data_IF_977810788513
#
_entry.id   IF_977810788513
#
_cell.length_a   1.000
_cell.length_b   1.000
_cell.length_c   1.000
_cell.angle_alpha   90.00
_cell.angle_beta   90.00
_cell.angle_gamma   90.00
#
_symmetry.space_group_name_H-M   'P 1'
#
loop_
_entity.id
_entity.type
_entity.pdbx_description
1 polymer ?
#
# COMPACT_ATOMS: atom_id res chain seq x y z
N UNK A 1 79.51 -0.39 10.89
CA UNK A 1 77.84 -0.26 10.93
C UNK A 1 77.86 0.28 12.30
N UNK A 2 76.95 1.72 11.90
CA UNK A 2 76.78 3.22 12.31
C UNK A 2 75.06 2.52 13.28
N UNK A 3 75.25 2.89 14.84
CA UNK A 3 74.19 2.45 15.48
C UNK A 3 73.00 3.90 14.94
N UNK A 4 71.84 3.64 14.69
CA UNK A 4 70.95 4.40 14.26
C UNK A 4 69.83 5.31 15.59
N UNK A 5 69.80 6.76 16.24
CA UNK A 5 69.31 7.37 16.99
C UNK A 5 67.48 6.79 17.37
N UNK A 6 67.24 7.16 18.55
CA UNK A 6 65.65 6.96 18.49
C UNK A 6 64.56 7.87 18.26
N UNK A 7 63.45 7.49 18.08
CA UNK A 7 62.43 8.59 17.45
C UNK A 7 61.99 9.38 18.30
N UNK A 8 61.71 10.71 18.40
CA UNK A 8 60.99 11.53 19.22
C UNK A 8 59.15 11.45 18.63
N UNK A 9 59.00 11.52 19.62
CA UNK A 9 57.19 11.37 19.89
C UNK A 9 57.40 13.03 20.05
N UNK A 10 56.33 13.51 18.87
CA UNK A 10 55.80 15.21 18.96
C UNK A 10 54.40 15.07 19.34
N UNK A 11 53.42 15.44 20.36
CA UNK A 11 52.46 15.64 20.84
C UNK A 11 52.47 17.39 21.01
N UNK A 12 51.52 18.09 20.21
CA UNK A 12 51.21 19.08 20.36
C UNK A 12 50.44 19.96 18.80
N UNK A 13 49.02 19.80 18.60
CA UNK A 13 48.47 20.58 17.70
C UNK A 13 47.35 20.41 17.31
N UNK A 14 46.22 20.17 18.35
CA UNK A 14 44.68 19.92 18.19
C UNK A 14 43.51 21.39 19.44
N UNK A 15 44.30 22.09 19.89
CA UNK A 15 43.86 23.62 20.03
C UNK A 15 43.48 24.81 19.19
N UNK A 16 43.55 24.59 18.05
CA UNK A 16 44.20 26.02 17.22
C UNK A 16 43.08 25.57 16.06
N UNK A 17 42.05 24.44 15.93
CA UNK A 17 40.57 24.18 14.92
C UNK A 17 39.81 24.36 15.54
N UNK A 18 39.50 24.91 16.65
CA UNK A 18 38.18 24.64 17.26
C UNK A 18 37.41 26.33 17.33
N UNK A 19 38.43 27.53 17.50
CA UNK A 19 38.37 28.85 17.18
C UNK A 19 37.62 29.74 15.79
N UNK A 20 37.35 28.42 15.02
CA UNK A 20 37.08 29.24 13.23
C UNK A 20 35.59 29.10 12.96
N UNK A 21 35.34 28.19 13.59
CA UNK A 21 34.27 27.85 13.49
C UNK A 21 32.80 28.76 13.38
N UNK A 22 33.11 29.55 14.01
CA UNK A 22 32.15 30.63 15.01
C UNK A 22 31.67 32.19 14.69
N UNK A 23 32.55 32.70 13.82
CA UNK A 23 32.47 33.79 13.07
C UNK A 23 32.28 34.18 11.48
N UNK A 24 31.04 32.64 10.84
CA UNK A 24 30.77 32.60 9.82
C UNK A 24 28.97 32.70 9.24
N UNK A 25 28.47 33.62 10.72
CA UNK A 25 26.91 33.31 10.21
C UNK A 25 25.98 34.25 10.62
N UNK A 26 26.66 35.64 10.62
CA UNK A 26 26.05 36.62 11.10
C UNK A 26 26.32 37.80 10.12
N UNK A 27 25.89 37.48 9.03
CA UNK A 27 25.62 38.88 8.01
C UNK A 27 24.98 38.29 7.07
N UNK A 28 23.87 38.30 7.11
CA UNK A 28 22.67 38.27 5.52
C UNK A 28 21.39 38.54 6.06
N UNK A 29 21.11 39.48 6.49
CA UNK A 29 19.57 39.80 6.35
C UNK A 29 19.16 41.32 6.61
N UNK A 30 19.03 42.13 5.86
CA UNK A 30 18.37 43.50 6.12
C UNK A 30 18.24 44.02 4.50
N UNK A 31 17.13 44.83 4.22
CA UNK A 31 16.67 45.26 3.61
C UNK A 31 15.40 44.82 2.66
N UNK A 32 14.30 45.32 2.51
CA UNK A 32 12.98 45.51 1.86
C UNK A 32 11.86 44.76 2.52
N UNK A 33 10.61 45.31 2.63
CA UNK A 33 10.12 46.77 2.27
C UNK A 33 9.17 46.48 3.42
N UNK A 34 8.26 47.91 3.87
CA UNK A 34 7.50 48.32 4.15
C UNK A 34 6.02 47.90 3.79
N UNK A 35 4.76 47.64 4.67
CA UNK A 35 4.16 48.35 4.70
C UNK A 35 2.53 48.11 3.42
N UNK A 36 1.25 47.13 4.40
CA UNK A 36 0.24 48.00 4.14
C UNK A 36 -0.51 46.79 4.83
N UNK A 37 -1.39 48.53 5.58
CA UNK A 37 -2.42 48.63 7.20
C UNK A 37 -3.58 48.29 6.79
N UNK A 38 -4.47 47.48 7.82
CA UNK A 38 -5.43 47.72 7.99
C UNK A 38 -6.86 47.15 7.78
N UNK A 39 -7.70 46.51 8.69
CA UNK A 39 -9.36 46.42 8.72
C UNK A 39 -9.47 44.91 8.39
N UNK A 40 -10.75 44.23 8.97
CA UNK A 40 -11.59 45.03 10.16
C UNK A 40 -12.64 43.31 10.90
N UNK A 41 -12.57 43.44 12.19
CA UNK A 41 -13.32 43.04 12.71
C UNK A 41 -14.66 41.80 12.32
N UNK A 42 -14.78 40.82 12.69
CA UNK A 42 -16.32 40.01 13.18
C UNK A 42 -15.92 38.58 13.27
N UNK A 43 -16.37 37.97 14.30
CA UNK A 43 -17.71 38.09 15.23
C UNK A 43 -17.60 36.68 15.45
N UNK A 44 -18.41 36.43 16.58
CA UNK A 44 -18.14 34.85 17.18
C UNK A 44 -19.51 34.62 16.98
N UNK A 45 -19.63 33.41 16.00
CA UNK A 45 -20.62 32.31 16.96
C UNK A 45 -20.24 30.96 17.41
N UNK A 46 -20.62 30.98 18.60
CA UNK A 46 -21.34 29.66 19.08
C UNK A 46 -21.93 28.88 18.46
N UNK A 47 -21.78 27.53 18.09
CA UNK A 47 -22.82 26.85 17.32
C UNK A 47 -22.34 25.46 18.42
N UNK A 48 -23.56 25.12 18.85
CA UNK A 48 -23.99 24.52 20.38
C UNK A 48 -23.65 22.91 19.62
N UNK A 49 -23.31 22.00 20.57
CA UNK A 49 -22.78 20.42 21.05
C UNK A 49 -24.37 19.97 20.63
N UNK A 50 -24.53 19.46 19.34
CA UNK A 50 -25.76 18.80 18.89
C UNK A 50 -25.20 16.65 19.04
N UNK A 51 -25.61 16.41 20.36
CA UNK A 51 -25.06 15.26 20.27
C UNK A 51 -25.89 14.27 19.28
N UNK A 52 -25.12 13.46 18.32
CA UNK A 52 -25.94 12.16 17.85
C UNK A 52 -26.32 10.96 18.58
N UNK A 53 -27.84 10.69 18.27
CA UNK A 53 -28.18 9.21 19.02
C UNK A 53 -27.88 8.23 18.90
N UNK A 54 -27.76 7.07 19.71
CA UNK A 54 -27.28 5.30 19.53
C UNK A 54 -27.98 4.72 18.08
N UNK A 55 -26.70 4.69 17.30
CA UNK A 55 -27.31 3.46 16.42
C UNK A 55 -27.30 2.52 16.83
N UNK A 56 -28.39 1.64 17.17
CA UNK A 56 -28.82 -0.25 17.44
C UNK A 56 -29.14 -0.59 15.60
N UNK A 57 -28.54 -1.98 15.75
CA UNK A 57 -29.35 -2.76 14.72
C UNK A 57 -29.14 -2.24 12.99
N UNK A 58 -28.36 -2.83 12.35
CA UNK A 58 -27.55 -3.14 10.73
C UNK A 58 -28.36 -4.42 10.56
N UNK A 59 -30.02 -3.83 10.24
CA UNK A 59 -30.55 -4.95 9.67
C UNK A 59 -30.31 -5.53 8.16
N UNK A 60 -30.55 -6.83 8.08
CA UNK A 60 -30.31 -7.38 6.50
C UNK A 60 -30.83 -6.81 5.20
N UNK A 61 -30.41 -7.13 4.16
CA UNK A 61 -30.71 -6.27 3.33
C UNK A 61 -32.28 -6.47 2.55
N UNK A 62 -32.57 -5.62 1.99
CA UNK A 62 -34.12 -6.08 2.08
C UNK A 62 -34.21 -6.98 0.74
N UNK A 63 -35.01 -7.87 0.23
CA UNK A 63 -35.68 -8.45 -0.69
C UNK A 63 -36.66 -7.91 -1.53
N UNK A 64 -36.72 -7.89 -2.47
CA UNK A 64 -37.46 -6.75 -3.27
C UNK A 64 -38.59 -7.64 -3.49
N UNK A 65 -39.84 -7.24 -2.85
CA UNK A 65 -40.99 -7.15 -2.64
C UNK A 65 -42.16 -6.19 -3.84
N UNK A 66 -43.08 -7.07 -5.07
CA UNK A 66 -43.50 -6.14 -5.63
C UNK A 66 -44.66 -5.83 -4.78
N UNK A 67 -45.81 -4.47 -5.00
CA UNK A 67 -46.91 -4.04 -4.72
C UNK A 67 -48.00 -4.27 -4.00
N UNK A 68 -47.94 -5.92 -4.30
CA UNK A 68 -48.54 -6.77 -3.39
C UNK A 68 -48.34 -7.43 -2.46
N UNK A 69 -46.78 -7.67 -2.06
CA UNK A 69 -46.30 -8.65 -1.05
C UNK A 69 -46.35 -10.10 -1.23
N UNK A 70 -46.26 -11.04 -2.56
CA UNK A 70 -45.70 -11.97 -3.08
C UNK A 70 -44.66 -12.19 -3.69
N UNK A 71 -44.08 -13.44 -3.29
CA UNK A 71 -42.60 -14.09 -4.07
C UNK A 71 -43.19 -14.33 -5.45
N UNK A 72 -41.91 -13.83 -6.19
CA UNK A 72 -42.27 -14.37 -7.64
C UNK A 72 -42.08 -15.50 -7.74
N UNK A 73 -42.73 -16.34 -8.54
CA UNK A 73 -42.14 -17.84 -9.26
C UNK A 73 -41.40 -17.62 -10.52
N UNK A 74 -40.16 -18.64 -10.39
CA UNK A 74 -39.41 -18.83 -11.55
C UNK A 74 -40.70 -19.08 -12.86
N UNK A 75 -40.29 -18.27 -13.57
CA UNK A 75 -41.48 -18.58 -15.25
C UNK A 75 -40.37 -20.13 -15.90
N UNK A 76 -41.19 -21.31 -16.11
CA UNK A 76 -40.71 -21.64 -17.33
C UNK A 76 -41.33 -21.55 -18.39
N UNK A 77 -41.30 -21.70 -19.72
CA UNK A 77 -41.51 -21.82 -21.09
C UNK A 77 -42.56 -21.22 -21.66
N UNK A 78 -41.78 -20.37 -22.57
CA UNK A 78 -41.89 -20.64 -23.78
C UNK A 78 -42.76 -19.50 -24.72
N UNK A 79 -42.50 -18.78 -25.97
CA UNK A 79 -42.88 -18.07 -26.96
C UNK A 79 -41.97 -18.50 -28.01
N UNK A 80 -42.18 -18.90 -29.25
CA UNK A 80 -41.51 -19.33 -30.48
C UNK A 80 -41.23 -18.00 -31.38
N UNK A 81 -39.82 -18.30 -31.65
CA UNK A 81 -39.25 -17.14 -32.72
C UNK A 81 -38.51 -18.08 -33.76
N UNK A 82 -39.37 -18.30 -34.95
CA UNK A 82 -38.16 -19.20 -35.69
C UNK A 82 -37.70 -18.04 -36.61
N UNK A 83 -36.61 -18.17 -36.80
CA UNK A 83 -35.89 -17.42 -37.14
C UNK A 83 -34.54 -18.31 -38.04
N UNK A 84 -34.49 -18.56 -39.72
CA UNK A 84 -33.67 -19.51 -40.46
C UNK A 84 -32.30 -19.76 -39.96
N UNK A 85 -32.55 -21.12 -39.86
CA UNK A 85 -31.20 -22.20 -39.96
C UNK A 85 -29.86 -21.60 -41.39
N UNK A 86 -28.96 -21.26 -40.78
CA UNK A 86 -28.00 -21.21 -41.44
C UNK A 86 -26.90 -22.43 -40.97
N UNK A 87 -26.81 -23.72 -41.93
CA UNK A 87 -25.79 -24.99 -41.01
C UNK A 87 -24.70 -24.41 -41.94
N UNK A 88 -23.74 -24.38 -40.72
CA UNK A 88 -22.51 -24.82 -40.69
C UNK A 88 -21.73 -25.77 -39.59
N UNK A 89 -21.71 -26.78 -39.92
CA UNK A 89 -20.79 -28.03 -39.15
C UNK A 89 -20.47 -27.85 -37.71
N UNK A 90 -21.33 -29.11 -37.36
CA UNK A 90 -21.29 -29.88 -36.41
C UNK A 90 -20.00 -30.70 -37.10
N UNK A 91 -19.01 -31.01 -36.23
CA UNK A 91 -17.78 -31.33 -36.75
C UNK A 91 -16.25 -30.91 -36.75
N UNK A 92 -15.61 -31.40 -35.59
CA UNK A 92 -14.59 -31.60 -35.31
C UNK A 92 -14.73 -31.89 -33.83
N UNK A 93 -14.23 -33.13 -33.28
CA UNK A 93 -13.64 -33.41 -31.81
C UNK A 93 -11.81 -32.33 -32.15
N UNK A 94 -11.71 -31.42 -31.50
CA UNK A 94 -11.08 -30.03 -31.83
C UNK A 94 -10.06 -30.77 -30.85
N UNK A 95 -8.93 -31.55 -32.02
CA UNK A 95 -7.67 -30.90 -31.26
C UNK A 95 -7.18 -29.80 -30.91
N UNK A 96 -7.06 -29.79 -29.36
CA UNK A 96 -6.59 -28.45 -28.47
C UNK A 96 -5.42 -27.87 -29.00
N UNK A 97 -5.33 -26.82 -30.05
CA UNK A 97 -4.64 -26.20 -30.86
C UNK A 97 -3.11 -25.63 -29.83
N UNK A 98 -2.18 -26.77 -29.87
CA UNK A 98 -1.21 -26.43 -28.67
C UNK A 98 -0.73 -25.07 -28.63
N UNK A 99 -0.63 -24.10 -29.70
CA UNK A 99 -0.14 -22.77 -29.71
C UNK A 99 -1.58 -22.09 -28.35
N UNK A 100 -2.55 -22.13 -28.93
CA UNK A 100 -3.74 -21.72 -28.15
C UNK A 100 -3.69 -22.07 -27.11
N UNK A 101 -3.35 -23.19 -26.88
CA UNK A 101 -3.08 -23.72 -25.13
C UNK A 101 -1.62 -23.13 -24.27
N UNK A 102 -0.05 -23.54 -25.43
CA UNK A 102 0.87 -22.40 -24.90
C UNK A 102 0.18 -20.97 -24.43
N UNK A 103 -0.04 -20.34 -25.50
CA UNK A 103 -0.22 -19.02 -25.28
C UNK A 103 -1.41 -18.72 -23.90
N UNK A 104 -2.04 -19.50 -23.76
CA UNK A 104 -2.94 -19.46 -22.10
C UNK A 104 -2.31 -19.77 -21.04
N UNK A 105 -1.30 -20.76 -21.04
CA UNK A 105 -0.65 -20.91 -20.31
C UNK A 105 0.82 -19.48 -19.43
N UNK A 106 1.14 -19.08 -21.12
CA UNK A 106 1.65 -17.88 -21.43
C UNK A 106 1.27 -16.92 -19.98
N UNK A 107 -0.20 -16.30 -20.72
CA UNK A 107 -0.99 -15.64 -20.51
C UNK A 107 -1.23 -15.42 -18.75
N UNK A 108 -1.05 -16.98 -18.37
CA UNK A 108 -1.72 -17.13 -17.18
C UNK A 108 -0.27 -16.91 -16.22
N UNK A 109 0.43 -17.76 -16.05
CA UNK A 109 1.56 -17.41 -15.60
C UNK A 109 2.85 -16.07 -15.81
N UNK A 110 2.56 -15.33 -16.68
CA UNK A 110 3.46 -14.21 -16.99
C UNK A 110 3.07 -13.25 -15.61
N UNK A 111 1.74 -12.84 -14.95
CA UNK A 111 1.71 -11.97 -14.18
C UNK A 111 2.35 -12.43 -12.98
N UNK A 112 2.22 -13.86 -12.75
CA UNK A 112 3.14 -14.03 -11.36
C UNK A 112 4.54 -13.51 -11.47
N UNK A 113 5.00 -14.53 -12.28
CA UNK A 113 6.45 -14.21 -12.96
C UNK A 113 7.34 -13.17 -12.61
N UNK A 114 6.23 -12.17 -13.25
CA UNK A 114 6.54 -10.54 -13.19
C UNK A 114 6.34 -10.14 -12.03
N UNK A 115 5.25 -10.62 -10.93
CA UNK A 115 4.81 -10.39 -9.53
C UNK A 115 6.20 -10.81 -8.07
N UNK A 116 6.60 -11.73 -8.87
CA UNK A 116 7.72 -12.76 -8.21
C UNK A 116 9.38 -11.40 -8.33
N UNK A 117 9.31 -11.24 -9.42
CA UNK A 117 10.17 -10.52 -9.82
C UNK A 117 10.55 -8.78 -9.32
N UNK A 118 9.40 -8.44 -9.25
CA UNK A 118 9.27 -7.17 -8.20
C UNK A 118 9.08 -7.55 -7.02
N UNK A 119 8.76 -8.79 -6.41
CA UNK A 119 8.88 -8.94 -5.21
C UNK A 119 10.28 -9.31 -4.71
N UNK A 120 11.36 -9.69 -5.25
CA UNK A 120 13.08 -10.39 -5.01
C UNK A 120 13.51 -8.36 -4.93
N UNK A 121 13.15 -7.58 -5.78
CA UNK A 121 13.58 -6.21 -6.08
C UNK A 121 13.08 -5.45 -4.51
N UNK A 122 11.73 -5.73 -4.37
CA UNK A 122 11.37 -4.72 -3.39
C UNK A 122 12.30 -5.51 -1.93
N UNK A 123 12.86 -6.94 -1.71
CA UNK A 123 13.07 -7.40 -0.83
C UNK A 123 14.65 -6.56 -1.05
N UNK A 124 15.51 -6.85 -1.86
CA UNK A 124 16.75 -6.57 -1.82
C UNK A 124 16.39 -4.79 -1.67
N UNK A 125 16.14 -3.97 -1.64
CA UNK A 125 15.27 -2.30 -1.28
C UNK A 125 15.48 -2.50 -0.54
N UNK A 126 14.15 -3.43 0.43
CA UNK A 126 14.09 -3.04 1.88
C UNK A 126 15.47 -3.68 2.57
N UNK A 127 16.53 -4.82 2.22
CA UNK A 127 17.60 -5.01 3.23
C UNK A 127 18.64 -3.90 2.68
N UNK A 128 18.20 -3.12 1.78
CA UNK A 128 19.28 -1.74 1.55
C UNK A 128 18.70 -0.67 2.62
N UNK A 129 17.57 -0.48 2.70
CA UNK A 129 17.06 0.17 3.92
C UNK A 129 17.30 -0.12 5.42
N UNK A 130 17.22 -1.50 5.46
CA UNK A 130 17.44 -2.27 7.02
C UNK A 130 18.38 -3.11 6.62
N UNK A 131 19.71 -2.75 6.89
CA UNK A 131 20.80 -4.09 6.83
C UNK A 131 20.96 -4.90 7.98
N UNK A 132 20.24 -4.18 9.19
CA UNK A 132 20.08 -5.08 10.28
C UNK A 132 19.17 -6.86 10.35
N UNK A 133 18.24 -6.31 9.49
CA UNK A 133 17.50 -6.91 9.15
C UNK A 133 17.02 -7.96 7.89
N UNK A 134 18.38 -7.82 7.22
CA UNK A 134 18.37 -8.58 5.94
C UNK A 134 17.98 -9.37 5.69
N UNK A 135 18.54 -10.66 6.69
CA UNK A 135 18.07 -12.00 6.94
C UNK A 135 16.85 -12.12 6.82
N UNK A 136 16.01 -11.27 7.84
CA UNK A 136 14.75 -11.97 7.85
C UNK A 136 13.55 -11.25 6.69
N UNK A 137 14.38 -10.33 6.15
CA UNK A 137 13.60 -9.80 5.00
C UNK A 137 13.46 -10.62 3.56
N UNK A 138 14.96 -11.25 3.49
CA UNK A 138 15.41 -12.70 2.52
C UNK A 138 14.04 -13.50 2.65
N UNK A 139 13.51 -14.08 3.73
CA UNK A 139 12.74 -15.20 4.27
C UNK A 139 11.40 -14.57 3.97
N UNK A 140 10.84 -12.98 3.71
CA UNK A 140 9.67 -12.89 3.92
C UNK A 140 8.82 -12.64 2.62
N UNK A 141 9.58 -13.77 1.43
CA UNK A 141 8.17 -13.64 0.02
C UNK A 141 7.09 -14.36 0.15
N UNK A 142 7.06 -15.14 1.34
CA UNK A 142 5.75 -15.95 1.26
C UNK A 142 4.74 -14.98 2.06
N UNK A 143 4.92 -13.97 2.54
CA UNK A 143 4.27 -12.71 3.01
C UNK A 143 3.86 -11.66 2.16
N UNK A 144 4.73 -11.76 0.84
CA UNK A 144 4.29 -10.71 0.01
C UNK A 144 2.51 -11.09 -0.36
N UNK A 145 2.67 -12.09 -0.89
CA UNK A 145 1.37 -12.81 -1.98
C UNK A 145 -0.12 -11.66 -0.99
N UNK A 146 -0.30 -10.96 -2.07
CA UNK A 146 -1.43 -10.31 -1.72
C UNK A 146 -2.95 -10.97 -1.75
N UNK A 147 -3.55 -10.77 -0.67
CA UNK A 147 -4.91 -10.92 -1.14
C UNK A 147 -5.48 -10.65 -2.71
N UNK A 148 -6.61 -11.61 -2.85
CA UNK A 148 -7.72 -11.18 -4.27
C UNK A 148 -8.60 -10.17 -3.86
N UNK A 149 -8.05 -8.92 -3.76
CA UNK A 149 -8.72 -7.79 -3.75
C UNK A 149 -9.10 -6.89 -4.78
N UNK A 150 -8.97 -7.75 -6.26
CA UNK A 150 -9.32 -7.12 -6.91
C UNK A 150 -8.05 -7.26 -8.22
N UNK A 151 -8.33 -7.35 -9.62
CA UNK A 151 -7.47 -6.61 -11.26
C UNK A 151 -6.46 -5.91 -10.57
N UNK A 152 -6.25 -4.60 -9.86
CA UNK A 152 -5.53 -3.61 -9.62
C UNK A 152 -4.07 -4.47 -8.98
N UNK A 153 -4.08 -5.64 -8.02
CA UNK A 153 -2.97 -5.90 -7.54
C UNK A 153 -2.38 -5.88 -8.75
N UNK A 154 -2.51 -6.76 -9.56
CA UNK A 154 -0.84 -6.98 -10.99
C UNK A 154 -0.33 -5.86 -11.35
N UNK A 155 -1.06 -4.73 -11.17
CA UNK A 155 -0.10 -3.50 -11.78
C UNK A 155 0.88 -3.11 -10.79
N UNK A 156 2.41 -3.40 -11.37
CA UNK A 156 3.34 -2.97 -10.55
C UNK A 156 3.59 -2.10 -9.44
N UNK A 157 3.14 -1.14 -9.61
CA UNK A 157 3.32 0.06 -8.84
C UNK A 157 2.20 -0.06 -7.53
N UNK A 158 1.29 -0.81 -7.68
CA UNK A 158 0.23 -1.01 -6.49
C UNK A 158 1.10 -2.33 -5.88
N UNK A 159 1.38 -3.22 -6.29
CA UNK A 159 1.83 -4.59 -5.97
C UNK A 159 3.30 -4.11 -4.56
N UNK A 160 4.30 -3.08 -5.40
CA UNK A 160 5.28 -2.73 -4.60
C UNK A 160 5.28 -2.10 -4.04
N UNK A 161 3.82 -1.02 -3.99
CA UNK A 161 3.25 -0.31 -2.30
C UNK A 161 2.89 -1.22 -1.35
N UNK A 162 2.56 -2.18 -1.58
CA UNK A 162 1.80 -3.19 -1.14
C UNK A 162 3.13 -4.10 -0.01
N UNK A 163 3.99 -4.90 -1.04
CA UNK A 163 5.24 -5.22 -0.27
C UNK A 163 6.14 -4.49 0.28
N UNK A 164 6.43 -3.25 -0.19
CA UNK A 164 7.27 -2.49 1.03
C UNK A 164 6.81 -2.06 2.13
N UNK A 165 5.35 -1.77 2.32
CA UNK A 165 4.30 -1.84 3.91
C UNK A 165 4.67 -3.07 4.45
N UNK A 166 4.33 -4.49 3.84
CA UNK A 166 4.82 -5.50 4.85
C UNK A 166 5.96 -5.77 5.00
N UNK A 167 7.59 -5.47 4.09
CA UNK A 167 8.54 -5.72 4.39
C UNK A 167 8.70 -4.14 5.49
N UNK A 168 8.31 -3.29 5.45
CA UNK A 168 8.47 -2.02 6.58
C UNK A 168 8.46 -2.89 7.60
N UNK A 169 6.74 -3.64 7.91
CA UNK A 169 6.36 -4.19 8.89
C UNK A 169 7.59 -5.56 9.53
N UNK A 170 7.70 -6.28 8.27
CA UNK A 170 8.69 -6.90 9.05
C UNK A 170 9.78 -6.85 9.53
N UNK A 171 10.80 -5.99 9.45
CA UNK A 171 11.51 -4.98 9.69
C UNK A 171 11.89 -4.88 11.06
N UNK A 172 10.31 -3.93 10.94
CA UNK A 172 10.07 -3.53 12.81
C UNK A 172 9.14 -4.45 13.37
N UNK A 173 9.20 -5.65 13.00
CA UNK A 173 8.30 -6.73 14.21
C UNK A 173 7.51 -6.50 14.25
N UNK A 174 6.57 -5.47 13.12
CA UNK A 174 4.73 -5.38 13.38
C UNK A 174 3.98 -6.32 13.12
N UNK A 175 2.72 -6.18 13.28
CA UNK A 175 1.86 -7.36 12.62
C UNK A 175 1.94 -7.43 11.38
N UNK A 176 1.87 -8.20 10.45
CA UNK A 176 1.42 -8.26 9.55
C UNK A 176 0.12 -8.13 8.87
N UNK A 177 -0.58 -8.74 9.38
CA UNK A 177 -2.12 -9.33 9.15
C UNK A 177 -3.21 -7.80 8.87
N UNK A 178 -3.15 -7.19 9.26
CA UNK A 178 -3.83 -5.93 8.95
C UNK A 178 -3.44 -5.35 7.54
N UNK A 179 -4.87 -4.95 6.97
CA UNK A 179 -4.63 -4.32 5.54
C UNK A 179 -3.89 -3.38 5.34
N UNK A 180 -2.80 -3.48 3.97
CA UNK A 180 -1.96 -2.44 3.77
C UNK A 180 -2.82 -1.32 3.34
N UNK A 181 -2.26 -0.43 2.94
CA UNK A 181 -2.70 1.52 1.82
C UNK A 181 -2.84 0.78 1.06
N UNK A 182 -1.99 -0.32 -0.14
CA UNK A 182 -2.55 -0.40 -1.32
C UNK A 182 -3.52 -1.21 -1.47
N UNK A 183 -4.11 -1.77 -0.08
CA UNK A 183 -5.02 -2.90 -0.35
C UNK A 183 -6.16 -2.00 0.16
N UNK A 184 -6.30 -0.81 0.62
CA UNK A 184 -7.04 -0.35 1.24
C UNK A 184 -7.52 0.51 -0.12
N UNK A 185 -7.06 1.05 -0.62
CA UNK A 185 -7.31 1.75 -1.81
C UNK A 185 -8.07 1.08 -2.81
N UNK A 186 -7.82 -0.65 -3.43
CA UNK A 186 -8.85 -0.81 -4.64
C UNK A 186 -9.74 -1.71 -3.88
N UNK A 187 -9.64 -1.71 -2.35
CA UNK A 187 -11.49 -2.03 -1.90
C UNK A 187 -12.20 -0.59 -2.15
N UNK A 188 -11.75 0.25 -1.77
CA UNK A 188 -12.43 1.69 -1.82
C UNK A 188 -12.89 2.27 -3.22
N UNK A 189 -11.65 1.93 -4.06
CA UNK A 189 -11.90 1.91 -5.86
C UNK A 189 -12.62 1.07 -6.39
N UNK A 190 -13.02 -0.06 -5.82
CA UNK A 190 -13.98 -1.55 -6.16
C UNK A 190 -15.34 -0.74 -5.53
N UNK A 191 -15.17 -0.48 -4.27
CA UNK A 191 -16.78 0.39 -3.88
C UNK A 191 -16.95 1.22 -4.65
N UNK A 192 -16.51 2.31 -4.39
CA UNK A 192 -16.57 3.65 -6.01
C UNK A 192 -17.63 3.33 -6.47
N UNK A 193 -17.21 2.34 -7.63
CA UNK A 193 -17.20 1.79 -8.55
C UNK A 193 -19.39 1.37 -8.50
N UNK A 194 -19.90 0.91 -7.15
CA UNK A 194 -20.78 0.82 -7.07
C UNK A 194 -21.78 1.84 -6.03
N UNK A 195 -21.13 2.53 -6.24
CA UNK A 195 -21.85 3.94 -5.30
C UNK A 195 -21.13 5.01 -5.33
N UNK A 196 -21.60 6.27 -5.29
CA UNK A 196 -20.36 7.59 -4.76
C UNK A 196 -19.64 7.59 -3.68
N UNK A 197 -18.66 8.14 -3.10
CA UNK A 197 -18.16 7.72 -1.49
C UNK A 197 -18.33 9.01 -1.02
N UNK A 198 -19.00 8.63 0.53
CA UNK A 198 -19.07 10.47 0.91
C UNK A 198 -17.40 10.48 1.39
N UNK A 199 -17.59 11.83 1.40
CA UNK A 199 -16.24 12.68 2.24
C UNK A 199 -15.14 11.74 2.95
N UNK A 200 -15.70 11.42 4.23
CA UNK A 200 -14.48 10.58 4.62
C UNK A 200 -13.90 9.38 4.04
N UNK A 201 -15.32 8.89 3.35
CA UNK A 201 -14.14 7.63 3.04
C UNK A 201 -13.11 8.38 1.08
N UNK A 202 -13.50 9.32 0.46
CA UNK A 202 -12.83 9.98 0.13
C UNK A 202 -11.53 10.05 0.76
N UNK A 203 -11.89 10.67 1.87
CA UNK A 203 -10.15 11.23 2.94
C UNK A 203 -9.34 9.91 2.80
N UNK A 204 -10.17 9.17 3.24
CA UNK A 204 -9.50 7.67 3.75
C UNK A 204 -8.66 7.29 2.33
N UNK A 205 -9.36 7.55 1.09
CA UNK A 205 -8.82 7.03 -0.02
C UNK A 205 -7.84 7.65 -0.23
N UNK A 206 -7.50 9.19 -0.58
CA UNK A 206 -6.49 10.03 -0.49
C UNK A 206 -5.48 9.70 0.79
N UNK A 207 -5.51 9.45 1.55
CA UNK A 207 -4.78 9.35 2.25
C UNK A 207 -3.70 7.93 2.07
N UNK A 208 -4.61 6.99 2.40
CA UNK A 208 -4.42 5.58 1.84
C UNK A 208 -3.16 5.67 0.73
N UNK A 209 -3.70 6.43 -0.87
CA UNK A 209 -3.38 6.69 -1.81
C UNK A 209 -1.49 7.60 -1.59
N UNK A 210 -1.49 8.60 -0.88
CA UNK A 210 -0.45 9.05 -0.16
C UNK A 210 0.65 7.96 0.29
N UNK A 211 -0.07 7.57 1.35
CA UNK A 211 1.06 6.63 2.17
C UNK A 211 1.50 5.23 1.38
N UNK A 212 0.48 4.74 0.24
CA UNK A 212 1.15 3.55 -0.25
C UNK A 212 2.08 4.42 -1.53
N UNK A 213 1.86 5.10 -2.06
CA UNK A 213 2.41 5.39 -3.26
C UNK A 213 3.26 7.25 -3.70
N UNK A 214 4.19 7.01 -2.29
CA UNK A 214 4.77 8.43 -2.17
C UNK A 214 5.18 9.15 -3.60
N UNK A 215 5.85 8.12 -4.35
CA UNK A 215 6.40 8.84 -5.88
C UNK A 215 4.83 9.14 -6.34
N UNK A 216 3.60 8.86 -6.03
CA UNK A 216 2.54 8.99 -7.52
C UNK A 216 2.12 10.10 -6.57
N UNK A 217 2.25 11.72 -6.95
CA UNK A 217 1.65 12.61 -6.46
C UNK A 217 0.10 12.73 -6.58
N UNK A 218 -0.58 13.07 -5.91
CA UNK A 218 -2.04 13.65 -6.32
C UNK A 218 -2.31 15.17 -7.31
N UNK A 219 -3.12 14.88 -7.75
CA UNK A 219 -3.41 16.26 -8.37
C UNK A 219 -3.87 17.52 -7.71
N UNK A 220 -3.11 18.58 -8.12
CA UNK A 220 -3.67 19.88 -7.36
C UNK A 220 -5.02 19.75 -6.39
N UNK A 221 -5.81 19.40 -7.28
CA UNK A 221 -7.39 19.58 -7.00
C UNK A 221 -7.44 18.54 -5.66
N UNK A 222 -6.80 17.14 -6.05
CA UNK A 222 -6.93 16.00 -5.29
C UNK A 222 -6.39 16.20 -3.91
N UNK A 223 -5.08 17.24 -3.83
CA UNK A 223 -4.26 17.72 -2.78
C UNK A 223 -5.15 18.50 -1.91
N UNK A 224 -5.84 19.62 -2.62
CA UNK A 224 -6.77 20.15 -1.81
C UNK A 224 -7.86 19.55 -1.10
N UNK A 225 -8.64 18.64 -2.02
CA UNK A 225 -9.47 18.02 -1.42
C UNK A 225 -9.04 17.17 0.11
N UNK A 226 -7.72 16.54 -0.24
CA UNK A 226 -7.44 15.87 0.89
C UNK A 226 -6.65 16.58 2.12
N UNK A 227 -6.59 17.65 1.97
CA UNK A 227 -6.32 18.90 3.01
C UNK A 227 -7.91 19.47 3.67
N UNK A 228 -8.87 19.54 3.09
CA UNK A 228 -10.12 20.00 3.25
C UNK A 228 -10.15 18.54 4.08
N UNK A 229 -10.55 17.14 3.87
CA UNK A 229 -11.51 16.00 4.32
C UNK A 229 -10.55 15.62 5.41
N UNK A 230 -9.10 16.01 5.46
CA UNK A 230 -8.69 15.53 6.78
C UNK A 230 -9.15 16.61 7.95
N UNK A 231 -9.28 17.75 7.16
CA UNK A 231 -9.61 18.78 8.47
C UNK A 231 -10.84 18.65 8.67
N UNK A 232 -11.71 18.35 8.06
CA UNK A 232 -13.72 18.44 8.31
C UNK A 232 -13.85 17.16 9.04
N UNK A 233 -13.24 15.46 8.45
CA UNK A 233 -12.95 14.48 8.76
C UNK A 233 -12.10 13.45 9.73
N UNK A 234 -11.12 14.43 9.66
CA UNK A 234 -10.04 13.19 10.38
C UNK A 234 -10.28 12.32 11.11
N UNK A 235 -11.03 12.51 12.72
CA UNK A 235 -11.87 11.53 13.23
C UNK A 235 -12.45 10.62 12.76
N UNK A 236 -13.20 10.39 11.97
CA UNK A 236 -14.28 9.79 11.35
C UNK A 236 -12.61 8.82 10.45
N UNK A 237 -12.21 9.53 9.91
CA UNK A 237 -11.28 8.98 8.94
C UNK A 237 -10.03 8.00 8.82
N UNK A 238 -9.41 8.28 10.53
CA UNK A 238 -9.26 7.35 11.65
C UNK A 238 -9.74 6.00 12.30
N UNK A 239 -11.25 6.50 12.08
CA UNK A 239 -11.58 5.44 12.68
C UNK A 239 -12.28 4.35 11.32
N UNK A 240 -12.50 4.88 10.42
CA UNK A 240 -12.37 3.93 9.36
C UNK A 240 -11.02 3.40 9.13
N UNK A 241 -9.93 3.93 8.90
CA UNK A 241 -8.48 3.67 8.68
C UNK A 241 -8.91 2.10 9.89
N UNK A 242 -8.99 2.03 10.80
CA UNK A 242 -8.27 1.27 11.59
C UNK A 242 -9.75 -0.16 11.53
N UNK A 243 -10.97 0.32 11.02
CA UNK A 243 -12.34 -0.35 10.68
C UNK A 243 -11.40 -1.00 9.30
N UNK A 244 -10.82 -0.23 8.57
CA UNK A 244 -10.66 -1.39 7.04
C UNK A 244 -9.50 -2.23 7.23
N UNK A 245 -8.75 -1.91 8.13
CA UNK A 245 -7.59 -2.69 8.36
C UNK A 245 -7.22 -3.60 9.23
N UNK A 246 -8.49 -3.57 10.07
CA UNK A 246 -9.12 -4.80 10.98
C UNK A 246 -9.68 -5.68 9.89
N UNK A 247 -10.93 -5.32 8.97
CA UNK A 247 -12.13 -5.74 8.29
C UNK A 247 -11.09 -6.56 7.05
N UNK A 248 -10.38 -5.70 6.54
CA UNK A 248 -9.35 -6.45 5.17
C UNK A 248 -8.22 -6.85 5.30
N UNK A 249 -8.49 -6.84 7.34
CA UNK A 249 -6.71 -7.99 7.54
C UNK A 249 -6.64 -9.72 6.92
N UNK A 250 -6.02 -9.91 6.59
CA UNK A 250 -5.24 -11.31 6.01
C UNK A 250 -4.81 -12.06 7.60
N UNK A 251 -5.03 -13.12 7.77
CA UNK A 251 -5.12 -13.92 8.74
C UNK A 251 -3.70 -14.67 8.65
N UNK A 252 -3.32 -15.69 7.57
CA UNK A 252 -2.55 -16.17 7.12
C UNK A 252 -1.19 -15.71 7.01
N UNK A 253 -1.20 -14.59 6.57
CA UNK A 253 -0.12 -13.26 6.65
C UNK A 253 0.40 -13.21 7.88
N UNK A 254 1.79 -14.33 8.10
CA UNK A 254 2.62 -14.22 9.43
C UNK A 254 3.81 -15.16 8.76
N UNK A 255 4.80 -14.28 9.16
CA UNK A 255 6.17 -14.78 8.88
C UNK A 255 6.64 -15.70 9.88
N UNK A 256 6.41 -17.36 10.13
CA UNK A 256 6.88 -18.12 10.85
C UNK A 256 7.83 -18.97 9.94
N UNK A 257 7.73 -20.09 11.02
CA UNK A 257 8.69 -21.47 10.46
C UNK A 257 9.70 -20.98 9.36
N UNK A 258 10.55 -20.37 9.41
CA UNK A 258 11.62 -20.17 8.99
C UNK A 258 12.59 -20.48 8.74
N UNK A 259 12.49 -21.83 7.56
CA UNK A 259 13.96 -22.83 7.19
C UNK A 259 14.82 -22.30 6.34
N UNK A 260 15.94 -22.44 6.95
CA UNK A 260 17.00 -21.95 5.89
C UNK A 260 18.40 -22.45 6.18
N UNK A 261 19.00 -23.22 4.90
CA UNK A 261 20.07 -23.55 5.11
C UNK A 261 21.31 -23.12 4.60
N UNK A 262 21.30 -21.75 5.21
CA UNK A 262 22.54 -20.69 4.95
C UNK A 262 23.21 -20.54 4.13
N UNK A 263 21.90 -20.53 2.67
CA UNK A 263 22.17 -20.13 1.36
C UNK A 263 21.28 -19.41 0.56
N UNK A 264 21.26 -17.66 0.47
CA UNK A 264 20.40 -17.11 -0.43
C UNK A 264 20.99 -16.63 -1.53
N UNK A 265 19.92 -16.67 -2.61
CA UNK A 265 20.43 -16.64 -3.98
C UNK A 265 22.21 -17.24 -4.76
N UNK A 266 22.25 -18.58 -3.84
CA UNK A 266 22.78 -19.62 -4.01
C UNK A 266 24.46 -19.22 -3.62
N UNK A 267 24.38 -18.12 -2.90
CA UNK A 267 25.48 -17.59 -1.95
C UNK A 267 25.78 -18.22 -0.63
N UNK A 268 26.70 -18.90 -0.03
CA UNK A 268 26.66 -18.80 1.39
C UNK A 268 26.50 -17.55 2.11
N UNK A 269 25.78 -17.54 3.38
CA UNK A 269 25.33 -16.23 3.95
C UNK A 269 25.26 -16.57 5.15
N UNK A 270 25.66 -15.56 6.58
CA UNK A 270 25.92 -15.54 8.30
C UNK A 270 24.23 -15.40 8.18
N UNK A 271 23.49 -16.39 7.75
CA UNK A 271 21.71 -16.08 8.12
C UNK A 271 21.59 -16.40 9.40
N UNK A 272 20.74 -15.54 10.32
CA UNK A 272 20.34 -16.61 11.54
C UNK A 272 19.55 -17.34 12.10
N UNK A 273 19.15 -17.90 10.97
CA UNK A 273 17.86 -18.69 10.82
C UNK A 273 18.31 -20.24 10.12
N UNK A 274 20.06 -20.19 9.64
CA UNK A 274 20.51 -20.93 9.02
C UNK A 274 20.33 -22.08 10.43
N UNK A 275 19.96 -23.49 9.72
CA UNK A 275 19.95 -24.59 10.85
C UNK A 275 21.59 -25.09 10.37
N UNK A 276 22.32 -25.23 11.85
CA UNK A 276 23.55 -25.84 12.02
C UNK A 276 23.59 -27.37 11.56
N UNK A 277 24.33 -27.64 10.42
CA UNK A 277 24.41 -28.24 9.72
C UNK A 277 24.86 -29.67 10.72
#
# INVERSE_FOLDING_TARGET
MRPLPPARHGTTDNRRRARERDRGHRNLTGVAARSATTATKQGSHAIAAHNPPHLKGIADPPVALDGRGRRCPSNQDGERFVTRSSHQSRGAAGALDPAALCAHIIGTVQPLLEAMHWADDEIAAAGRRHPGQADLLYHAFSVLTPRHIGPGMGTEFVYRGHAREILDRVAAGNDLRPATAAEICLALSKASQLAPMHAAWAGLYLRMWLQAFPGRPLTAEQADNQSHYEHLHGPHIDILENTMRHKAADRERQLDNIECTGRHHGDDVACRFATPR
#
